data_IF_911949400883
#
_entry.id   IF_911949400883
#
_cell.length_a   1.000
_cell.length_b   1.000
_cell.length_c   1.000
_cell.angle_alpha   90.00
_cell.angle_beta   90.00
_cell.angle_gamma   90.00
#
_symmetry.space_group_name_H-M   'P 1'
#
loop_
_entity.id
_entity.type
_entity.pdbx_description
1 polymer ?
#
# COMPACT_ATOMS: atom_id res chain seq x y z
N UNK A 1 -39.16 10.34 -45.72
CA UNK A 1 -38.70 9.38 -44.63
C UNK A 1 -37.34 9.32 -44.00
N UNK A 2 -36.97 10.27 -43.61
CA UNK A 2 -35.80 10.68 -42.93
C UNK A 2 -35.81 11.54 -41.62
N UNK A 3 -36.40 10.58 -40.99
CA UNK A 3 -36.82 11.22 -39.03
C UNK A 3 -36.10 10.07 -38.23
N UNK A 4 -36.68 8.84 -38.31
CA UNK A 4 -36.02 8.03 -37.28
C UNK A 4 -34.82 7.26 -36.97
N UNK A 5 -34.29 7.14 -38.72
CA UNK A 5 -32.84 7.13 -38.30
C UNK A 5 -31.86 8.03 -37.67
N UNK A 6 -32.11 9.09 -37.59
CA UNK A 6 -31.35 10.20 -37.28
C UNK A 6 -31.18 10.24 -35.64
N UNK A 7 -32.14 10.34 -34.98
CA UNK A 7 -32.82 9.59 -33.84
C UNK A 7 -31.52 8.65 -33.04
N UNK A 8 -31.91 7.61 -33.36
CA UNK A 8 -31.72 6.30 -33.49
C UNK A 8 -29.97 6.25 -33.39
N UNK A 9 -29.27 7.51 -33.62
CA UNK A 9 -27.83 7.55 -34.06
C UNK A 9 -27.25 8.16 -33.03
N UNK A 10 -28.48 9.02 -32.12
CA UNK A 10 -28.20 9.90 -31.06
C UNK A 10 -28.19 9.21 -29.89
N UNK A 11 -29.46 8.46 -29.53
CA UNK A 11 -29.31 7.70 -28.53
C UNK A 11 -28.17 6.35 -28.47
N UNK A 12 -27.65 6.30 -29.50
CA UNK A 12 -26.29 4.99 -29.50
C UNK A 12 -25.29 6.24 -28.63
N UNK A 13 -25.11 7.12 -29.58
CA UNK A 13 -23.73 8.17 -28.96
C UNK A 13 -24.17 8.50 -27.10
N UNK A 14 -25.15 8.21 -26.83
CA UNK A 14 -25.67 8.80 -25.19
C UNK A 14 -24.89 7.88 -24.62
N UNK A 15 -25.32 6.73 -25.07
CA UNK A 15 -25.02 5.00 -24.52
C UNK A 15 -23.32 4.98 -24.39
N UNK A 16 -23.05 4.99 -25.54
CA UNK A 16 -21.81 5.00 -25.44
C UNK A 16 -20.36 6.43 -23.92
N UNK A 17 -21.55 7.62 -23.87
CA UNK A 17 -20.85 8.58 -23.28
C UNK A 17 -20.63 7.82 -22.00
N UNK A 18 -21.78 7.12 -21.29
CA UNK A 18 -22.38 6.21 -20.12
C UNK A 18 -21.21 5.59 -19.41
N UNK A 19 -20.68 4.81 -20.40
CA UNK A 19 -19.60 3.69 -20.31
C UNK A 19 -18.11 4.41 -19.91
N UNK A 20 -17.86 5.32 -20.01
CA UNK A 20 -16.51 6.12 -19.84
C UNK A 20 -16.78 7.00 -18.17
N UNK A 21 -18.27 7.36 -17.48
CA UNK A 21 -18.60 7.94 -16.56
C UNK A 21 -17.69 6.79 -15.11
N UNK A 22 -17.79 5.47 -15.46
CA UNK A 22 -17.57 3.91 -14.36
C UNK A 22 -16.34 4.26 -14.36
N UNK A 23 -15.35 4.95 -15.09
CA UNK A 23 -14.07 4.59 -14.98
C UNK A 23 -12.71 5.71 -14.25
N UNK A 24 -13.92 6.59 -13.34
CA UNK A 24 -13.13 7.30 -12.26
C UNK A 24 -12.95 6.04 -11.25
N UNK A 25 -11.71 5.34 -11.51
CA UNK A 25 -11.18 5.26 -10.03
C UNK A 25 -11.26 6.16 -9.64
N UNK A 26 -11.48 6.02 -8.58
CA UNK A 26 -10.68 7.07 -6.99
C UNK A 26 -9.68 7.14 -6.55
N UNK A 27 -8.95 7.71 -7.47
CA UNK A 27 -7.41 8.41 -7.58
C UNK A 27 -7.36 8.77 -5.97
N UNK A 28 -7.26 8.10 -4.99
CA UNK A 28 -6.86 8.61 -3.71
C UNK A 28 -5.42 9.32 -4.14
N UNK A 29 -5.92 11.05 -4.20
CA UNK A 29 -4.56 11.63 -4.49
C UNK A 29 -3.97 11.58 -3.65
N UNK A 30 -3.98 11.32 -2.59
CA UNK A 30 -2.76 11.05 -1.38
C UNK A 30 -1.80 9.90 -1.53
N UNK A 31 -1.87 8.87 -2.34
CA UNK A 31 -1.16 7.42 -2.48
C UNK A 31 -0.11 7.58 -3.67
N UNK A 32 1.02 7.81 -2.72
CA UNK A 32 2.44 8.18 -3.67
C UNK A 32 2.45 7.03 -4.70
N UNK A 33 2.31 6.67 -5.60
CA UNK A 33 1.98 5.01 -6.56
C UNK A 33 3.61 5.19 -6.92
N UNK A 34 4.74 5.94 -6.84
CA UNK A 34 6.35 6.24 -6.61
C UNK A 34 6.97 7.06 -6.32
N UNK A 35 8.22 6.41 -5.61
CA UNK A 35 8.95 7.51 -5.42
C UNK A 35 9.35 8.38 -6.24
N UNK A 36 9.91 9.92 -6.03
CA UNK A 36 10.23 10.88 -6.98
C UNK A 36 12.28 10.37 -6.78
N UNK A 37 12.22 9.85 -7.91
CA UNK A 37 14.18 9.90 -7.41
C UNK A 37 14.87 10.65 -8.40
N UNK A 38 14.13 11.93 -8.11
CA UNK A 38 14.97 13.51 -8.43
C UNK A 38 15.24 14.41 -7.09
N UNK A 39 16.13 13.19 -5.96
CA UNK A 39 16.06 14.33 -4.83
C UNK A 39 15.07 13.82 -3.71
N UNK A 40 14.67 12.19 -3.61
CA UNK A 40 14.10 12.21 -2.36
C UNK A 40 14.94 11.12 -1.33
N UNK A 41 14.43 11.21 -0.24
CA UNK A 41 14.85 9.83 0.85
C UNK A 41 13.36 8.99 0.78
N UNK A 42 13.49 7.75 0.80
CA UNK A 42 12.58 6.76 1.62
C UNK A 42 13.43 5.96 2.22
N UNK A 43 12.28 5.70 3.34
CA UNK A 43 12.26 5.23 4.50
C UNK A 43 11.24 4.38 4.81
N UNK A 44 12.11 2.77 4.77
CA UNK A 44 11.56 1.97 5.45
C UNK A 44 11.62 1.27 6.28
N UNK A 45 10.05 0.68 7.38
CA UNK A 45 10.67 0.27 8.67
C UNK A 45 10.12 -0.88 8.42
N UNK A 46 10.53 -2.08 9.31
CA UNK A 46 9.95 -3.29 9.39
C UNK A 46 10.60 -3.97 11.10
N UNK A 47 9.65 -4.78 11.61
CA UNK A 47 10.38 -5.17 12.67
C UNK A 47 10.53 -7.15 12.01
N UNK A 48 11.49 -7.65 12.80
CA UNK A 48 11.20 -9.23 12.52
C UNK A 48 11.46 -9.51 13.93
N UNK A 49 10.36 -10.84 13.88
CA UNK A 49 10.28 -11.63 14.87
C UNK A 49 11.20 -12.66 14.81
N UNK A 50 12.44 -12.90 16.60
CA UNK A 50 12.80 -14.20 16.37
C UNK A 50 12.57 -14.85 17.69
N UNK A 51 13.20 -15.83 18.04
CA UNK A 51 12.38 -16.26 19.70
C UNK A 51 12.66 -15.66 20.39
N UNK A 52 13.41 -14.81 20.62
CA UNK A 52 13.89 -14.15 21.74
C UNK A 52 13.72 -12.84 22.19
N UNK A 53 13.35 -12.37 20.99
CA UNK A 53 13.61 -10.98 21.02
C UNK A 53 12.91 -10.67 19.63
N UNK A 54 12.87 -9.29 19.01
CA UNK A 54 12.69 -8.82 17.50
C UNK A 54 14.02 -7.71 17.45
N UNK A 55 13.87 -7.52 15.56
CA UNK A 55 14.67 -6.85 15.53
C UNK A 55 13.89 -5.84 14.34
N UNK A 56 14.01 -4.63 15.06
CA UNK A 56 14.01 -3.59 14.05
C UNK A 56 14.78 -3.49 13.42
N UNK A 57 14.47 -3.08 11.74
CA UNK A 57 15.28 -2.70 10.66
C UNK A 57 14.48 -0.80 10.41
N UNK A 58 15.94 -0.05 9.80
CA UNK A 58 14.95 0.60 9.22
C UNK A 58 16.26 1.22 7.99
N UNK A 59 15.55 1.24 7.09
CA UNK A 59 16.04 1.20 5.36
C UNK A 59 15.92 2.45 4.52
N UNK A 60 16.76 3.39 4.66
CA UNK A 60 17.00 4.78 4.08
C UNK A 60 17.45 4.40 2.71
N UNK A 61 16.56 4.78 1.30
CA UNK A 61 17.01 5.21 0.23
C UNK A 61 16.96 6.44 -0.07
N UNK A 62 18.54 6.51 -0.47
CA UNK A 62 18.58 7.96 -1.37
C UNK A 62 18.68 8.46 -2.01
N UNK A 63 17.71 8.86 -3.27
CA UNK A 63 17.72 9.23 -4.56
C UNK A 63 17.98 10.21 -4.36
N UNK A 64 18.92 10.69 -5.92
CA UNK A 64 19.29 11.54 -6.47
C UNK A 64 19.67 11.64 -8.17
N UNK A 65 19.00 12.95 -8.53
CA UNK A 65 19.33 12.56 -10.03
C UNK A 65 18.73 11.30 -11.10
N UNK A 66 17.88 10.95 -10.17
CA UNK A 66 17.38 9.70 -10.99
C UNK A 66 17.90 8.58 -10.59
N UNK A 67 19.12 8.49 -9.72
CA UNK A 67 20.03 7.17 -9.33
C UNK A 67 20.05 7.07 -7.51
N UNK A 68 19.59 5.81 -7.43
CA UNK A 68 19.97 5.63 -5.85
C UNK A 68 21.98 6.07 -5.57
N UNK A 69 21.76 6.78 -4.86
CA UNK A 69 22.53 7.26 -4.18
C UNK A 69 23.32 6.67 -3.26
N UNK A 70 22.61 6.29 -2.19
CA UNK A 70 23.07 5.96 -0.93
C UNK A 70 21.52 4.72 -0.55
N UNK A 71 22.01 3.71 -0.10
CA UNK A 71 21.27 2.88 1.03
C UNK A 71 22.06 2.79 2.20
N UNK A 72 21.15 3.16 2.98
CA UNK A 72 21.91 2.59 4.47
C UNK A 72 20.48 1.89 5.21
N UNK A 73 21.01 0.68 5.78
CA UNK A 73 20.42 -0.19 6.53
C UNK A 73 20.73 -0.41 8.31
N UNK A 74 19.92 0.38 8.98
CA UNK A 74 19.97 -0.03 10.30
C UNK A 74 19.28 -1.28 10.93
N UNK A 75 19.90 -1.88 11.85
CA UNK A 75 19.55 -3.29 12.55
C UNK A 75 19.42 -3.06 13.85
N UNK A 76 18.71 -2.94 14.65
CA UNK A 76 18.96 -3.09 16.08
C UNK A 76 17.72 -4.17 16.90
N UNK A 77 18.64 -4.44 17.81
CA UNK A 77 17.29 -5.64 18.35
C UNK A 77 16.79 -5.36 19.77
N UNK A 78 15.90 -5.10 19.62
CA UNK A 78 14.54 -4.59 20.90
C UNK A 78 13.70 -5.86 21.60
N UNK A 79 13.24 -5.60 22.79
CA UNK A 79 12.55 -6.83 23.10
C UNK A 79 11.11 -7.26 22.40
N UNK A 80 10.77 -8.63 22.54
CA UNK A 80 9.29 -8.80 21.92
C UNK A 80 8.55 -8.24 22.80
N UNK A 81 7.14 -8.24 22.20
CA UNK A 81 6.12 -8.02 22.69
C UNK A 81 5.25 -8.53 23.68
N UNK A 82 5.74 -9.84 23.04
CA UNK A 82 5.08 -10.73 23.34
C UNK A 82 3.65 -11.41 22.41
N UNK A 83 3.27 -12.32 22.69
CA UNK A 83 1.81 -13.01 21.87
C UNK A 83 0.35 -12.57 22.26
N UNK A 84 -0.08 -12.84 21.03
CA UNK A 84 -1.68 -12.13 21.56
C UNK A 84 -2.66 -13.18 20.85
N UNK A 85 -3.86 -13.70 21.38
CA UNK A 85 -4.62 -14.25 20.55
C UNK A 85 -5.56 -13.98 19.90
N UNK A 86 -5.65 -14.55 18.23
CA UNK A 86 -6.14 -13.61 17.65
C UNK A 86 -7.19 -14.71 16.80
N UNK A 87 -8.28 -14.32 16.24
CA UNK A 87 -8.68 -15.30 15.19
C UNK A 87 -8.30 -14.96 14.03
N UNK A 88 -8.09 -16.85 13.31
CA UNK A 88 -7.46 -16.57 12.02
C UNK A 88 -8.42 -18.07 11.53
N UNK A 89 -8.21 -17.52 10.26
CA UNK A 89 -8.60 -18.38 8.93
C UNK A 89 -7.53 -19.35 8.71
N UNK A 90 -8.41 -20.65 8.72
CA UNK A 90 -7.78 -21.39 8.07
C UNK A 90 -7.89 -21.52 6.32
N UNK A 91 -7.22 -22.45 5.54
CA UNK A 91 -7.07 -22.89 4.11
C UNK A 91 -8.31 -23.47 3.76
N UNK A 92 -9.42 -23.69 5.09
CA UNK A 92 -10.80 -23.62 4.05
C UNK A 92 -11.71 -22.84 4.63
N UNK A 93 -11.11 -21.69 5.20
CA UNK A 93 -12.16 -20.53 5.72
C UNK A 93 -12.61 -20.65 6.82
N UNK A 94 -12.49 -21.74 7.85
CA UNK A 94 -12.63 -21.85 9.02
C UNK A 94 -12.14 -20.95 10.33
N UNK A 95 -12.68 -20.55 10.47
CA UNK A 95 -12.00 -19.52 12.32
C UNK A 95 -11.61 -20.57 13.52
N UNK A 96 -10.36 -20.54 13.95
CA UNK A 96 -9.85 -20.50 14.69
C UNK A 96 -8.65 -19.99 15.61
N UNK A 97 -8.82 -20.04 17.02
CA UNK A 97 -8.05 -18.64 17.97
C UNK A 97 -6.27 -18.98 17.64
N UNK A 98 -5.81 -18.58 17.53
CA UNK A 98 -4.33 -19.15 17.39
C UNK A 98 -3.91 -17.97 17.97
N UNK A 99 -2.37 -17.99 18.60
CA UNK A 99 -1.59 -17.00 19.22
C UNK A 99 -0.10 -16.41 18.13
N UNK A 100 -1.00 -15.00 17.64
CA UNK A 100 0.59 -14.42 17.14
C UNK A 100 1.56 -13.80 18.00
N UNK A 101 2.52 -13.78 17.23
CA UNK A 101 3.54 -12.36 17.81
C UNK A 101 3.09 -10.57 17.65
N UNK A 102 2.84 -10.19 18.53
CA UNK A 102 2.87 -8.59 18.64
C UNK A 102 3.38 -7.38 17.88
N UNK A 103 2.57 -7.15 17.01
CA UNK A 103 3.52 -6.19 16.41
C UNK A 103 3.50 -4.11 16.63
N UNK A 104 4.74 -3.58 16.75
CA UNK A 104 4.96 -2.66 16.98
C UNK A 104 4.02 -1.69 16.07
N UNK A 105 4.04 -0.62 16.67
CA UNK A 105 3.34 0.42 16.24
C UNK A 105 4.19 1.78 15.88
N UNK A 106 4.53 2.06 14.57
CA UNK A 106 5.36 2.81 14.19
C UNK A 106 4.70 4.46 14.22
N UNK A 107 5.39 5.36 15.00
CA UNK A 107 4.96 6.99 15.01
C UNK A 107 6.20 7.58 14.56
N UNK A 108 5.62 8.19 13.35
CA UNK A 108 6.69 8.91 12.48
C UNK A 108 6.33 10.51 12.54
N UNK A 109 6.94 11.36 13.32
CA UNK A 109 7.39 12.12 13.00
C UNK A 109 8.72 14.07 12.00
N UNK A 110 7.60 14.38 11.31
CA UNK A 110 8.78 15.26 10.47
C UNK A 110 9.27 16.58 11.08
N UNK A 111 9.48 17.36 10.94
CA UNK A 111 9.98 18.33 11.82
C UNK A 111 10.78 19.23 10.22
#
# INVERSE_FOLDING_TARGET
MIKVRKIKGILFLFGLLSIIACKQKENKEDEVNNVNKNGSIETELSVYHIDTADVLVTKHKIWKNHKLFKEIIKRDTVPNLGDTLQMVKDEEGNDHKDYIKKDYEFYITVQ
#
